data_IF_703684984310
#
_entry.id   IF_703684984310
#
_cell.length_a   1.000
_cell.length_b   1.000
_cell.length_c   1.000
_cell.angle_alpha   90.00
_cell.angle_beta   90.00
_cell.angle_gamma   90.00
#
_symmetry.space_group_name_H-M   'P 1'
#
loop_
_entity.id
_entity.type
_entity.pdbx_description
1 polymer ?
#
# COMPACT_ATOMS: atom_id res chain seq x y z
N UNK A 1 5.24 33.28 21.90
CA UNK A 1 4.59 32.60 20.32
C UNK A 1 4.80 31.66 20.20
N UNK A 2 4.42 30.39 20.83
CA UNK A 2 5.03 28.96 20.29
C UNK A 2 3.89 28.61 18.69
N UNK A 3 4.94 29.12 17.86
CA UNK A 3 4.61 28.67 16.52
C UNK A 3 4.55 27.54 16.54
N UNK A 4 3.41 26.84 16.32
CA UNK A 4 2.91 25.30 16.47
C UNK A 4 3.29 25.04 14.73
N UNK A 5 4.31 23.96 14.69
CA UNK A 5 5.02 23.71 13.40
C UNK A 5 4.00 22.46 12.30
N UNK A 6 2.28 22.89 12.38
CA UNK A 6 1.96 22.38 11.62
C UNK A 6 2.10 21.71 9.95
N UNK A 7 2.99 20.92 9.95
CA UNK A 7 3.32 20.63 8.37
C UNK A 7 2.19 20.48 7.51
N UNK A 8 1.60 21.07 6.41
CA UNK A 8 0.69 20.72 6.10
C UNK A 8 0.81 20.27 4.68
N UNK A 9 0.13 19.90 3.45
CA UNK A 9 -0.02 19.26 2.52
C UNK A 9 0.45 20.07 1.55
N UNK A 10 0.20 21.14 1.44
CA UNK A 10 0.40 22.09 0.56
C UNK A 10 1.83 22.56 0.95
N UNK A 11 2.54 22.77 1.59
CA UNK A 11 3.83 22.91 2.29
C UNK A 11 5.05 21.57 1.76
N UNK A 12 4.34 20.49 2.08
CA UNK A 12 5.13 19.16 1.89
C UNK A 12 5.36 18.91 -0.31
N UNK A 13 4.33 19.59 -0.78
CA UNK A 13 3.77 19.44 -2.17
C UNK A 13 4.66 20.36 -2.89
N UNK A 14 4.92 21.79 -2.36
CA UNK A 14 5.70 22.48 -2.71
C UNK A 14 6.94 22.58 -2.64
N UNK A 15 7.52 21.70 -1.18
CA UNK A 15 8.98 21.67 -1.03
C UNK A 15 9.41 20.09 -1.84
N UNK A 16 8.29 19.37 -2.11
CA UNK A 16 8.86 18.11 -3.19
C UNK A 16 9.14 18.64 -4.62
N UNK A 17 8.24 19.27 -5.13
CA UNK A 17 8.43 20.12 -6.60
C UNK A 17 9.21 20.83 -6.70
N UNK A 18 9.51 21.43 -5.98
CA UNK A 18 10.81 22.35 -5.76
C UNK A 18 12.55 21.75 -5.84
N UNK A 19 12.20 21.43 -4.63
CA UNK A 19 13.15 20.60 -4.19
C UNK A 19 13.82 19.04 -5.36
N UNK A 20 12.77 18.37 -5.87
CA UNK A 20 13.35 17.15 -6.44
C UNK A 20 12.21 17.14 -8.00
N UNK A 21 11.99 18.16 -8.42
CA UNK A 21 11.80 18.47 -9.67
C UNK A 21 10.36 17.64 -9.97
N UNK A 22 9.46 17.53 -8.86
CA UNK A 22 8.47 16.06 -9.45
C UNK A 22 7.57 16.93 -10.16
N UNK A 23 6.98 16.27 -11.17
CA UNK A 23 6.00 16.14 -12.17
C UNK A 23 4.64 16.61 -11.57
N UNK A 24 4.62 15.11 -10.84
CA UNK A 24 2.84 15.15 -9.87
C UNK A 24 3.32 15.04 -8.52
N UNK A 25 2.88 15.23 -7.66
CA UNK A 25 2.63 15.05 -5.97
C UNK A 25 1.19 15.18 -5.56
N UNK A 26 0.94 13.97 -4.94
CA UNK A 26 0.13 13.99 -3.99
C UNK A 26 0.25 13.41 -2.77
N UNK A 27 -0.43 14.46 -1.94
CA UNK A 27 -0.20 14.28 -0.32
C UNK A 27 -1.55 13.75 0.15
N UNK A 28 -1.88 13.14 1.26
CA UNK A 28 -2.80 12.34 1.81
C UNK A 28 -2.65 12.78 3.09
N UNK A 29 -3.34 13.63 3.92
CA UNK A 29 -3.28 13.06 5.87
C UNK A 29 -3.76 11.88 6.01
N UNK A 30 -3.35 10.79 6.31
CA UNK A 30 -3.57 9.23 7.07
C UNK A 30 -4.02 9.73 8.32
N UNK A 31 -3.90 10.73 9.47
CA UNK A 31 -4.35 11.39 10.81
C UNK A 31 -5.53 11.67 10.82
N UNK A 32 -6.00 12.08 9.58
CA UNK A 32 -7.77 12.45 9.97
C UNK A 32 -7.77 13.84 9.90
N UNK A 33 -6.75 14.57 9.54
CA UNK A 33 -6.71 16.23 10.13
C UNK A 33 -5.79 16.39 11.13
N UNK A 34 -5.43 15.23 11.91
CA UNK A 34 -4.08 15.94 12.68
C UNK A 34 -2.62 15.91 12.49
N UNK A 35 -2.73 16.41 11.37
CA UNK A 35 -1.35 16.82 10.33
C UNK A 35 -0.38 15.38 11.28
N UNK A 36 -0.04 14.30 11.52
CA UNK A 36 0.65 13.14 12.70
C UNK A 36 1.02 12.42 11.39
N UNK A 37 0.42 11.95 10.41
CA UNK A 37 0.56 11.34 9.72
C UNK A 37 0.57 11.45 7.96
N UNK A 38 1.40 11.18 7.31
CA UNK A 38 1.21 11.85 5.96
C UNK A 38 1.82 10.83 4.88
N UNK A 39 0.95 10.27 3.94
CA UNK A 39 1.37 9.62 2.60
C UNK A 39 1.84 10.23 1.42
N UNK A 40 2.89 10.33 0.67
CA UNK A 40 2.68 11.20 -0.54
C UNK A 40 3.09 10.27 -1.95
N UNK A 41 2.70 10.79 -2.75
CA UNK A 41 2.79 9.99 -4.18
C UNK A 41 3.66 11.03 -4.66
N UNK A 42 4.99 10.76 -5.34
CA UNK A 42 5.62 11.61 -5.58
C UNK A 42 6.16 10.74 -7.20
N UNK A 43 6.11 11.35 -8.08
CA UNK A 43 6.06 10.98 -9.77
C UNK A 43 7.30 12.28 -10.16
N UNK A 44 8.53 11.60 -10.19
CA UNK A 44 9.47 12.74 -10.76
C UNK A 44 10.40 11.68 -11.83
N UNK A 45 10.54 12.56 -13.15
CA UNK A 45 11.84 12.12 -13.76
C UNK A 45 12.93 11.82 -13.29
N UNK A 46 13.65 12.51 -12.33
CA UNK A 46 14.86 12.38 -11.61
C UNK A 46 14.56 10.42 -10.80
N UNK A 47 14.06 10.60 -10.92
CA UNK A 47 14.00 8.95 -10.44
C UNK A 47 14.30 8.23 -11.12
N UNK A 48 13.95 8.09 -12.53
CA UNK A 48 14.64 7.32 -13.46
C UNK A 48 15.93 7.19 -13.35
N UNK A 49 16.88 5.82 -13.87
CA UNK A 49 17.83 5.54 -13.43
C UNK A 49 18.18 5.50 -11.83
N UNK A 50 17.19 5.35 -11.13
CA UNK A 50 18.16 5.42 -9.62
C UNK A 50 17.24 4.57 -9.21
N UNK A 51 17.98 3.92 -7.64
CA UNK A 51 17.73 2.88 -7.08
C UNK A 51 16.45 3.15 -6.03
N UNK A 52 15.45 2.45 -5.72
CA UNK A 52 14.59 2.62 -4.34
C UNK A 52 15.08 3.14 -3.17
N UNK A 53 16.43 2.95 -2.93
CA UNK A 53 16.94 3.45 -1.58
C UNK A 53 17.58 4.45 -1.70
N UNK A 54 18.03 5.09 -3.35
CA UNK A 54 18.66 6.45 -3.59
C UNK A 54 17.53 7.41 -3.80
N UNK A 55 16.50 6.95 -4.38
CA UNK A 55 14.99 7.74 -4.37
C UNK A 55 14.52 8.26 -2.93
N UNK A 56 14.39 7.10 -1.93
CA UNK A 56 14.59 7.56 -0.91
C UNK A 56 15.02 8.60 0.24
N UNK A 57 16.39 8.03 -0.09
CA UNK A 57 17.26 8.92 0.40
C UNK A 57 17.55 10.60 -0.24
N UNK A 58 17.26 10.84 -1.34
CA UNK A 58 16.69 12.18 -2.01
C UNK A 58 16.13 12.89 -1.29
N UNK A 59 14.57 12.17 -0.58
CA UNK A 59 13.49 12.64 -0.38
C UNK A 59 13.59 12.89 0.91
N UNK A 60 14.27 12.19 1.57
CA UNK A 60 14.49 12.12 3.39
C UNK A 60 15.19 13.23 3.54
N UNK A 61 16.45 13.57 2.32
CA UNK A 61 17.34 14.63 2.65
C UNK A 61 16.60 15.96 2.07
N UNK A 62 16.07 15.61 1.44
CA UNK A 62 15.20 16.85 0.79
C UNK A 62 14.06 17.47 2.05
N UNK A 63 13.30 16.44 2.81
CA UNK A 63 12.44 16.76 3.60
C UNK A 63 12.81 16.86 4.94
N UNK A 64 13.71 16.77 5.41
CA UNK A 64 14.47 16.23 6.86
C UNK A 64 14.31 16.72 7.51
N UNK A 65 13.62 18.12 7.50
CA UNK A 65 13.15 19.28 9.04
C UNK A 65 11.45 18.90 8.96
N UNK A 66 10.82 19.05 8.02
CA UNK A 66 9.38 18.36 7.81
C UNK A 66 9.15 17.17 8.44
N UNK A 67 10.00 16.11 7.69
CA UNK A 67 10.09 14.29 8.12
C UNK A 67 10.38 14.24 10.00
N UNK A 68 10.95 15.53 10.19
CA UNK A 68 12.01 15.47 11.95
C UNK A 68 10.58 15.81 12.90
N UNK A 69 9.52 16.38 12.37
CA UNK A 69 8.50 17.07 12.96
C UNK A 69 7.13 16.18 12.84
N UNK A 70 6.99 15.02 12.28
CA UNK A 70 6.10 13.98 11.35
C UNK A 70 6.17 12.77 12.22
N UNK A 71 5.34 12.64 12.81
CA UNK A 71 4.97 10.82 13.70
C UNK A 71 5.49 9.78 12.52
N UNK A 72 4.36 9.89 11.80
CA UNK A 72 4.92 9.01 10.79
C UNK A 72 4.96 9.26 9.00
N UNK A 73 5.48 9.09 8.27
CA UNK A 73 5.62 9.68 7.03
C UNK A 73 5.61 8.79 5.74
N UNK A 74 5.18 8.26 4.70
CA UNK A 74 4.99 7.35 3.80
C UNK A 74 4.89 7.96 2.24
N UNK A 75 6.38 8.05 1.84
CA UNK A 75 6.26 8.34 0.20
C UNK A 75 6.65 7.50 -0.46
N UNK A 76 5.72 7.48 -1.76
CA UNK A 76 5.89 6.84 -3.03
C UNK A 76 6.27 7.13 -3.82
N UNK A 77 8.24 7.01 -4.17
CA UNK A 77 8.76 7.54 -5.13
C UNK A 77 8.68 6.68 -6.59
N UNK A 78 7.66 7.04 -7.54
CA UNK A 78 7.74 6.42 -9.38
C UNK A 78 8.29 7.57 -10.17
N UNK A 79 9.00 7.01 -11.18
CA UNK A 79 8.51 7.77 -12.46
C UNK A 79 7.12 7.66 -12.86
N UNK A 80 7.15 8.33 -13.72
CA UNK A 80 5.89 8.62 -14.85
C UNK A 80 5.43 7.61 -15.42
N UNK A 81 6.78 6.96 -16.34
CA UNK A 81 6.40 5.78 -16.71
C UNK A 81 5.57 4.81 -15.90
N UNK A 82 5.83 4.25 -14.55
CA UNK A 82 5.65 3.22 -13.80
C UNK A 82 3.99 3.58 -13.35
N UNK A 83 4.60 5.09 -12.88
CA UNK A 83 3.04 5.28 -12.76
C UNK A 83 1.96 5.55 -13.65
N UNK A 84 2.09 5.86 -15.05
CA UNK A 84 1.06 5.59 -15.74
C UNK A 84 0.71 4.14 -15.96
N UNK A 85 1.51 3.45 -15.98
CA UNK A 85 1.64 2.14 -16.30
C UNK A 85 0.81 1.37 -14.99
N UNK A 86 1.10 1.67 -13.94
CA UNK A 86 0.14 1.33 -12.34
C UNK A 86 -1.41 1.85 -12.65
N UNK A 87 -1.54 2.90 -12.47
CA UNK A 87 -2.84 3.59 -13.40
C UNK A 87 -3.45 2.99 -14.00
N UNK A 88 -2.78 2.21 -15.43
CA UNK A 88 -3.48 1.77 -16.44
C UNK A 88 -3.84 0.05 -15.70
N UNK A 89 -2.63 -0.06 -14.98
CA UNK A 89 -2.86 -2.02 -14.28
C UNK A 89 -4.49 -2.04 -13.35
N UNK A 90 -4.34 -1.28 -12.74
CA UNK A 90 -5.29 -0.64 -11.73
C UNK A 90 -6.73 -0.78 -12.09
N UNK A 91 -7.39 0.09 -13.43
CA UNK A 91 -8.03 0.20 -14.14
C UNK A 91 -8.78 -0.89 -14.55
N UNK A 92 -7.92 -2.26 -15.01
CA UNK A 92 -7.92 -3.25 -15.68
C UNK A 92 -8.20 -4.64 -14.42
N UNK A 93 -7.86 -4.41 -13.21
CA UNK A 93 -7.88 -4.85 -12.30
C UNK A 93 -9.42 -4.84 -11.48
N UNK A 94 -10.09 -3.84 -11.68
CA UNK A 94 -11.58 -3.37 -11.35
C UNK A 94 -12.66 -4.05 -12.15
N UNK A 95 -12.30 -4.54 -13.52
CA UNK A 95 -12.79 -5.11 -14.10
C UNK A 95 -12.65 -6.87 -13.95
N UNK A 96 -11.84 -7.32 -13.16
CA UNK A 96 -11.52 -8.23 -12.89
C UNK A 96 -12.68 -9.07 -11.93
N UNK A 97 -13.00 -7.72 -11.44
CA UNK A 97 -13.71 -8.51 -9.78
C UNK A 97 -15.52 -8.86 -10.06
N UNK A 98 -15.90 -8.75 -10.93
CA UNK A 98 -17.26 -9.35 -11.57
C UNK A 98 -17.40 -10.58 -11.91
N UNK A 99 -17.30 -11.56 -11.68
CA UNK A 99 -17.71 -12.57 -12.44
C UNK A 99 -17.15 -14.32 -11.54
N UNK A 100 -17.82 -14.01 -10.28
CA UNK A 100 -17.87 -15.41 -9.87
C UNK A 100 -19.05 -15.10 -8.76
N UNK A 101 -20.16 -15.55 -8.60
CA UNK A 101 -20.87 -16.46 -9.50
C UNK A 101 -22.95 -16.28 -9.46
N UNK A 102 -22.93 -16.79 -11.06
CA UNK A 102 -24.24 -17.01 -10.92
C UNK A 102 -24.85 -18.73 -11.16
N UNK A 103 -26.54 -18.92 -10.03
CA UNK A 103 -26.46 -19.83 -10.50
C UNK A 103 -26.61 -21.17 -9.89
N UNK A 104 -26.95 -21.74 -8.73
CA UNK A 104 -28.50 -22.44 -8.37
C UNK A 104 -27.65 -24.08 -8.56
N UNK A 105 -28.30 -24.57 -7.16
CA UNK A 105 -28.49 -26.09 -6.96
C UNK A 105 -28.29 -26.78 -6.42
N UNK A 106 -29.47 -26.99 -5.75
CA UNK A 106 -30.20 -28.46 -4.91
C UNK A 106 -29.12 -28.93 -3.37
N UNK A 107 -29.62 -28.75 -2.00
CA UNK A 107 -28.90 -29.30 -1.35
C UNK A 107 -28.80 -30.89 -0.99
N UNK A 108 -27.83 -31.26 -0.12
CA UNK A 108 -28.07 -32.70 0.61
C UNK A 108 -27.47 -32.63 1.62
N UNK A 109 -27.24 -33.51 2.67
CA UNK A 109 -26.96 -33.23 4.14
C UNK A 109 -25.68 -33.89 4.40
N UNK A 110 -25.01 -33.23 5.31
CA UNK A 110 -23.16 -34.28 5.69
C UNK A 110 -23.67 -34.83 6.10
N UNK A 111 -22.82 -36.65 5.69
CA UNK A 111 -22.93 -37.49 6.11
C UNK A 111 -21.68 -37.65 7.56
N UNK A 112 -22.35 -38.36 8.37
CA UNK A 112 -21.72 -38.43 10.25
C UNK A 112 -20.59 -39.44 9.70
N UNK A 113 -19.67 -38.91 10.44
CA UNK A 113 -18.40 -39.70 10.93
C UNK A 113 -18.30 -40.75 11.52
N UNK A 114 -18.80 -41.68 11.07
CA UNK A 114 -19.41 -42.89 11.34
C UNK A 114 -17.60 -44.06 11.32
N UNK A 115 -16.82 -43.80 11.93
CA UNK A 115 -15.61 -44.33 11.65
C UNK A 115 -15.10 -45.61 12.42
N UNK A 116 -16.17 -46.74 12.61
CA UNK A 116 -16.54 -47.74 13.49
C UNK A 116 -16.22 -48.76 12.40
N UNK A 117 -14.99 -48.51 11.49
CA UNK A 117 -14.15 -50.18 10.89
C UNK A 117 -14.34 -51.24 11.40
N UNK A 118 -14.92 -52.63 11.18
CA UNK A 118 -14.97 -54.02 11.87
C UNK A 118 -13.76 -54.43 12.37
N UNK A 119 -14.34 -54.79 13.53
CA UNK A 119 -13.99 -55.53 14.63
C UNK A 119 -12.91 -56.53 13.91
N UNK A 120 -11.26 -56.62 14.07
CA UNK A 120 -10.56 -57.93 14.10
C UNK A 120 -9.32 -57.56 14.18
N UNK A 121 -8.96 -57.36 15.44
CA UNK A 121 -7.24 -57.53 16.14
C UNK A 121 -6.99 -59.13 16.11
N UNK A 122 -6.58 -59.92 15.16
CA UNK A 122 -6.36 -61.03 15.44
C UNK A 122 -4.57 -60.73 15.82
N UNK A 123 -4.29 -62.10 16.28
CA UNK A 123 -3.53 -61.69 17.99
C UNK A 123 -2.36 -61.51 17.97
N UNK A 124 -1.92 -61.02 18.70
CA UNK A 124 -0.41 -60.90 19.43
C UNK A 124 0.08 -61.42 20.38
N UNK A 125 1.10 -62.33 20.62
CA UNK A 125 1.57 -62.79 22.21
C UNK A 125 2.29 -61.69 23.01
N UNK A 126 1.71 -62.36 24.36
CA UNK A 126 2.34 -62.80 25.35
C UNK A 126 1.41 -62.65 26.53
#
# INVERSE_FOLDING_TARGET
MANATSITEESLKTALTERLKATHVEVTDMSGGCGQSFTSLIVSPAFAGQTSLKRHRAVNAALRDEIAAIHAWSAKCQTPEEWQKARAEAAQQQQRGTFTSAQEGNGEPHPPLDGTVGGKVDGVNA
#
